data_IF_556504878035
#
_entry.id   IF_556504878035
#
_cell.length_a   1.000
_cell.length_b   1.000
_cell.length_c   1.000
_cell.angle_alpha   90.00
_cell.angle_beta   90.00
_cell.angle_gamma   90.00
#
_symmetry.space_group_name_H-M   'P 1'
#
loop_
_entity.id
_entity.type
_entity.pdbx_description
1 polymer ?
#
# COMPACT_ATOMS: atom_id res chain seq x y z
N UNK A 1 9.15 34.15 -6.08
CA UNK A 1 10.08 33.71 -6.60
C UNK A 1 10.13 32.40 -5.98
N UNK A 2 10.18 31.31 -6.62
CA UNK A 2 9.88 30.03 -6.53
C UNK A 2 11.70 29.27 -6.11
N UNK A 3 11.64 29.33 -5.45
CA UNK A 3 13.10 28.33 -4.73
C UNK A 3 13.52 26.93 -5.53
N UNK A 4 13.68 26.55 -6.95
CA UNK A 4 13.81 25.68 -7.42
C UNK A 4 14.86 25.06 -6.46
N UNK A 5 14.55 23.87 -5.89
CA UNK A 5 15.61 23.17 -5.10
C UNK A 5 15.85 22.50 -6.29
N UNK A 6 16.71 22.38 -7.38
CA UNK A 6 17.54 21.89 -7.95
C UNK A 6 18.58 21.12 -6.67
N UNK A 7 18.22 20.40 -6.27
CA UNK A 7 19.41 19.45 -5.86
C UNK A 7 20.18 18.83 -6.97
N UNK A 8 21.32 19.57 -7.54
CA UNK A 8 22.50 19.06 -8.12
C UNK A 8 22.68 17.55 -7.05
N UNK A 9 22.21 16.47 -7.59
CA UNK A 9 22.53 14.95 -7.63
C UNK A 9 23.77 15.19 -7.85
N UNK A 10 24.90 14.58 -7.21
CA UNK A 10 26.27 14.96 -7.71
C UNK A 10 26.16 13.38 -8.02
N UNK A 11 26.87 13.35 -9.45
CA UNK A 11 26.77 11.85 -10.11
C UNK A 11 27.70 11.06 -9.25
N UNK A 12 26.68 10.53 -7.68
CA UNK A 12 27.58 9.36 -7.08
C UNK A 12 27.80 7.84 -8.20
N UNK A 13 29.01 7.23 -8.32
CA UNK A 13 29.68 6.17 -8.71
C UNK A 13 28.61 5.21 -8.27
N UNK A 14 27.85 4.73 -8.98
CA UNK A 14 26.49 3.51 -8.98
C UNK A 14 26.87 2.72 -7.79
N UNK A 15 26.52 2.53 -6.94
CA UNK A 15 26.32 1.29 -6.16
C UNK A 15 26.43 -0.26 -6.47
N UNK A 16 27.39 -1.34 -6.44
CA UNK A 16 27.16 -2.31 -6.88
C UNK A 16 27.55 -3.27 -6.06
N UNK A 17 27.00 -4.55 -6.28
CA UNK A 17 26.64 -5.66 -5.40
C UNK A 17 25.80 -5.51 -4.40
N UNK A 18 25.77 -6.03 -2.74
CA UNK A 18 24.35 -5.86 -2.01
C UNK A 18 24.66 -4.36 -1.74
N UNK A 19 23.88 -3.96 -1.58
CA UNK A 19 23.71 -2.74 -0.61
C UNK A 19 22.48 -2.41 0.05
N UNK A 20 22.44 -1.32 1.24
CA UNK A 20 21.46 -1.10 1.81
C UNK A 20 21.42 0.32 1.58
N UNK A 21 20.25 1.03 1.50
CA UNK A 21 20.12 1.92 0.82
C UNK A 21 18.69 2.80 1.43
N UNK A 22 18.12 3.69 1.44
CA UNK A 22 16.83 4.38 1.52
C UNK A 22 16.87 5.73 0.80
N UNK A 23 15.37 5.59 0.91
CA UNK A 23 15.01 6.94 0.08
C UNK A 23 13.65 7.95 0.91
N UNK A 24 14.01 9.31 1.16
CA UNK A 24 13.17 9.77 1.37
C UNK A 24 11.49 10.22 0.61
N UNK A 25 10.36 9.42 1.74
CA UNK A 25 9.18 9.64 1.38
C UNK A 25 8.77 10.48 1.10
N UNK A 26 8.08 10.53 -0.41
CA UNK A 26 6.87 11.76 -1.05
C UNK A 26 6.00 12.05 -0.16
N UNK A 27 5.65 11.48 1.14
CA UNK A 27 4.42 11.03 1.93
C UNK A 27 4.65 12.30 3.22
N UNK A 28 5.80 11.88 3.41
CA UNK A 28 5.89 12.42 5.37
C UNK A 28 7.43 13.04 5.44
N UNK A 29 8.01 12.31 4.44
CA UNK A 29 9.56 12.96 4.49
C UNK A 29 10.67 12.44 5.69
N UNK A 30 9.51 10.91 5.72
CA UNK A 30 10.59 9.97 5.85
C UNK A 30 11.24 9.03 5.61
N UNK A 31 12.48 8.72 6.11
CA UNK A 31 13.87 7.73 5.35
C UNK A 31 13.04 6.18 5.41
N UNK A 32 12.67 5.75 3.96
CA UNK A 32 12.22 4.44 4.34
C UNK A 32 13.47 3.78 3.18
N UNK A 33 14.00 2.77 4.34
CA UNK A 33 14.77 1.27 3.60
C UNK A 33 14.18 0.79 2.72
N UNK A 34 15.49 0.20 1.67
CA UNK A 34 15.37 -0.82 1.25
C UNK A 34 17.15 -1.80 0.76
N UNK A 35 16.95 -2.70 0.50
CA UNK A 35 17.84 -3.84 -0.15
C UNK A 35 17.69 -3.59 -1.74
N UNK A 36 19.41 -3.77 -1.69
CA UNK A 36 19.38 -3.64 -3.64
C UNK A 36 20.35 -4.60 -3.87
N UNK A 37 20.70 -5.65 -4.81
CA UNK A 37 21.89 -6.06 -5.62
C UNK A 37 21.58 -5.45 -6.96
N UNK A 38 23.17 -4.97 -7.17
CA UNK A 38 23.29 -4.40 -9.03
C UNK A 38 24.25 -5.06 -9.26
N UNK A 39 24.19 -6.13 -10.12
CA UNK A 39 25.80 -7.09 -10.48
C UNK A 39 27.10 -6.27 -10.74
N UNK A 40 27.93 -6.61 -10.13
CA UNK A 40 29.25 -6.13 -10.11
C UNK A 40 29.68 -5.70 -11.77
N UNK A 41 29.44 -6.48 -12.78
CA UNK A 41 29.41 -6.11 -13.87
C UNK A 41 28.71 -5.17 -14.46
N UNK A 42 27.61 -4.26 -13.77
CA UNK A 42 26.72 -3.71 -14.30
C UNK A 42 27.39 -2.34 -15.36
N UNK A 43 26.65 -2.35 -16.35
CA UNK A 43 27.28 -1.19 -17.05
C UNK A 43 25.54 -0.15 -17.65
N UNK A 44 25.90 1.06 -17.54
CA UNK A 44 24.52 1.98 -17.95
C UNK A 44 24.08 1.09 -19.69
N UNK A 45 25.23 0.76 -20.12
CA UNK A 45 24.77 0.95 -21.55
C UNK A 45 24.10 -0.22 -22.07
N UNK A 46 23.75 -1.08 -20.93
CA UNK A 46 23.38 -2.50 -21.07
C UNK A 46 21.66 -1.93 -19.87
N UNK A 47 20.62 -2.93 -20.57
CA UNK A 47 19.36 -2.66 -20.07
C UNK A 47 19.25 -4.01 -18.82
N UNK A 48 18.81 -3.82 -17.52
CA UNK A 48 18.85 -4.47 -17.08
C UNK A 48 17.59 -5.27 -16.26
N UNK A 49 16.85 -6.45 -16.42
CA UNK A 49 15.71 -6.72 -15.76
C UNK A 49 15.55 -6.44 -14.17
N UNK A 50 15.08 -6.08 -13.79
CA UNK A 50 14.20 -5.67 -12.84
C UNK A 50 13.16 -6.62 -11.55
N UNK A 51 13.90 -7.57 -10.76
CA UNK A 51 13.33 -8.44 -10.18
C UNK A 51 12.83 -7.57 -8.65
N UNK A 52 11.63 -7.15 -7.88
CA UNK A 52 11.17 -7.03 -6.75
C UNK A 52 11.04 -8.16 -6.02
N UNK A 53 11.16 -8.22 -5.00
CA UNK A 53 10.90 -9.28 -4.03
C UNK A 53 10.33 -8.52 -2.59
N UNK A 54 8.97 -8.95 -2.25
CA UNK A 54 8.60 -8.39 -1.36
C UNK A 54 8.51 -9.59 -0.02
N UNK A 55 8.95 -8.92 1.24
CA UNK A 55 8.72 -10.30 2.43
C UNK A 55 7.69 -10.33 2.97
N UNK A 56 7.77 -10.84 4.23
CA UNK A 56 6.54 -11.56 4.92
C UNK A 56 6.44 -10.34 6.01
N UNK A 57 5.49 -10.95 6.61
CA UNK A 57 5.23 -10.00 8.07
C UNK A 57 6.22 -10.45 9.09
N UNK A 58 6.26 -9.61 10.03
CA UNK A 58 7.56 -9.44 11.01
C UNK A 58 8.73 -9.77 10.33
N UNK A 59 8.67 -9.33 9.40
CA UNK A 59 10.39 -9.40 8.75
C UNK A 59 10.57 -7.27 8.03
N UNK A 60 11.70 -7.54 7.49
CA UNK A 60 12.34 -6.28 6.46
C UNK A 60 12.45 -6.56 5.16
N UNK A 61 13.36 -5.48 4.82
CA UNK A 61 13.69 -5.62 3.28
C UNK A 61 14.92 -6.49 3.41
N UNK A 62 15.33 -6.84 4.30
CA UNK A 62 16.67 -7.73 4.61
C UNK A 62 16.71 -9.02 4.33
N UNK A 63 15.28 -9.92 4.69
CA UNK A 63 14.80 -10.75 5.10
C UNK A 63 15.06 -11.58 3.66
N UNK A 64 14.69 -11.33 2.48
CA UNK A 64 15.06 -11.88 0.99
C UNK A 64 16.34 -11.91 0.68
N UNK A 65 17.10 -10.70 0.38
CA UNK A 65 18.55 -11.36 0.28
C UNK A 65 19.36 -11.61 1.26
N UNK A 66 19.32 -11.58 2.19
CA UNK A 66 20.27 -12.16 3.69
C UNK A 66 19.61 -13.94 4.08
N UNK A 67 18.79 -13.52 3.79
CA UNK A 67 18.14 -15.27 4.41
C UNK A 67 17.81 -16.18 3.32
N UNK A 68 17.40 -15.54 2.68
CA UNK A 68 16.28 -16.35 1.03
C UNK A 68 17.35 -16.74 0.07
N UNK A 69 17.96 -15.68 -0.36
CA UNK A 69 18.76 -15.52 -1.27
C UNK A 69 20.62 -15.69 -0.81
N UNK A 70 20.90 -15.30 0.69
CA UNK A 70 21.75 -15.86 1.07
C UNK A 70 23.18 -14.87 -0.08
N UNK A 71 22.62 -14.14 -0.52
CA UNK A 71 23.33 -12.68 -1.28
C UNK A 71 24.70 -12.32 -0.28
N UNK A 72 24.71 -11.91 0.68
CA UNK A 72 25.93 -11.42 1.18
C UNK A 72 26.76 -12.40 1.48
N UNK A 73 26.92 -13.45 1.39
CA UNK A 73 27.79 -14.77 1.85
C UNK A 73 28.10 -15.64 0.10
N UNK A 74 27.04 -15.02 -1.03
CA UNK A 74 27.06 -16.20 -2.32
C UNK A 74 27.01 -14.95 -3.28
N UNK A 75 26.88 -13.57 -3.56
CA UNK A 75 26.71 -13.01 -4.15
C UNK A 75 25.45 -13.30 -4.88
N UNK A 76 24.86 -12.88 -5.69
CA UNK A 76 23.75 -13.07 -6.70
C UNK A 76 24.02 -13.09 -8.02
N UNK A 77 23.08 -12.71 -9.24
CA UNK A 77 23.11 -13.27 -10.92
C UNK A 77 23.64 -11.69 -11.20
N UNK A 78 24.51 -11.84 -11.99
CA UNK A 78 25.32 -10.80 -13.11
C UNK A 78 24.03 -10.54 -14.02
N UNK A 79 22.83 -10.64 -14.40
CA UNK A 79 21.91 -10.41 -15.37
C UNK A 79 20.72 -9.85 -14.38
N UNK A 80 20.59 -9.55 -13.68
CA UNK A 80 18.96 -9.13 -13.25
C UNK A 80 19.73 -7.77 -11.79
N UNK A 81 18.61 -7.15 -12.04
CA UNK A 81 18.87 -5.82 -10.66
C UNK A 81 17.66 -7.20 -9.67
N UNK A 82 18.01 -7.17 -8.79
CA UNK A 82 16.79 -7.22 -7.38
C UNK A 82 16.85 -6.37 -6.44
N UNK A 83 15.86 -5.65 -6.00
CA UNK A 83 15.13 -4.40 -5.36
C UNK A 83 14.54 -5.33 -4.09
N UNK A 84 14.44 -4.72 -2.85
CA UNK A 84 13.82 -5.70 -1.67
C UNK A 84 13.22 -3.96 -1.36
N UNK A 85 12.14 -3.64 -0.83
CA UNK A 85 11.52 -2.43 -0.26
C UNK A 85 11.00 -2.99 0.97
N UNK A 86 11.20 -1.74 2.04
CA UNK A 86 10.23 -1.86 3.19
C UNK A 86 8.81 -1.95 3.36
N UNK A 87 8.58 -1.36 2.22
CA UNK A 87 6.85 -0.69 2.30
C UNK A 87 6.46 -0.61 3.49
N UNK A 88 7.29 0.09 4.51
CA UNK A 88 6.99 0.33 5.98
C UNK A 88 6.25 -0.39 6.94
N UNK A 89 6.97 -1.70 6.51
CA UNK A 89 6.96 -2.69 7.37
C UNK A 89 5.40 -3.68 7.55
N UNK A 90 4.81 -4.25 8.57
CA UNK A 90 3.25 -4.89 8.56
C UNK A 90 2.10 -4.12 8.03
N UNK A 91 2.23 -3.54 7.30
CA UNK A 91 1.01 -3.16 6.43
C UNK A 91 0.38 -3.16 5.32
N UNK A 92 1.02 -4.66 4.56
CA UNK A 92 0.61 -5.43 3.29
C UNK A 92 0.82 -4.76 1.92
N UNK A 93 1.91 -3.99 2.38
CA UNK A 93 2.41 -2.89 1.05
C UNK A 93 1.44 -2.12 0.72
N UNK A 94 0.12 -1.90 1.24
CA UNK A 94 -0.85 -1.20 1.17
C UNK A 94 -0.98 0.81 1.69
N UNK A 95 -1.43 1.37 0.83
CA UNK A 95 -1.83 3.04 1.00
C UNK A 95 0.14 3.27 1.08
N UNK A 96 0.29 3.82 2.61
CA UNK A 96 1.92 4.36 2.31
C UNK A 96 2.95 3.20 2.40
N UNK A 97 2.45 2.04 2.26
CA UNK A 97 3.39 1.02 1.93
C UNK A 97 3.88 1.02 0.83
N UNK A 98 2.24 1.28 -0.10
CA UNK A 98 2.30 0.93 -1.61
C UNK A 98 3.03 1.93 -2.50
N UNK A 99 2.68 3.15 -1.77
CA UNK A 99 3.48 4.19 -2.66
C UNK A 99 4.78 4.43 -2.08
N UNK A 100 5.84 3.66 -1.01
CA UNK A 100 6.76 3.83 -0.96
C UNK A 100 7.67 2.49 -1.74
N UNK A 101 6.87 1.79 -1.34
CA UNK A 101 6.94 0.81 -2.72
C UNK A 101 7.43 1.37 -4.39
N UNK A 102 6.33 1.86 -4.90
CA UNK A 102 6.72 2.69 -5.83
C UNK A 102 7.59 3.46 -5.91
N UNK A 103 7.67 4.36 -4.57
CA UNK A 103 9.37 5.59 -4.61
C UNK A 103 10.61 4.80 -4.72
N UNK A 104 10.57 3.52 -4.16
CA UNK A 104 11.87 2.74 -4.02
C UNK A 104 11.80 2.19 -5.63
N UNK A 105 11.06 1.65 -6.20
CA UNK A 105 11.20 1.48 -7.74
C UNK A 105 11.46 2.30 -8.50
N UNK A 106 10.61 4.09 -8.75
CA UNK A 106 11.38 5.04 -9.00
C UNK A 106 12.78 5.73 -8.88
N UNK A 107 12.98 5.65 -7.39
CA UNK A 107 14.62 5.89 -7.08
C UNK A 107 15.77 4.49 -7.54
N UNK A 108 15.46 3.69 -7.98
CA UNK A 108 16.15 2.12 -8.96
C UNK A 108 16.33 2.69 -10.63
N UNK A 109 15.31 2.84 -11.04
CA UNK A 109 15.20 3.24 -12.31
C UNK A 109 15.35 4.35 -13.12
N UNK A 110 15.83 5.15 -11.83
CA UNK A 110 16.44 6.83 -12.33
C UNK A 110 18.16 6.92 -12.04
N UNK A 111 18.48 5.65 -11.10
CA UNK A 111 19.77 5.33 -11.15
C UNK A 111 20.73 4.69 -11.55
N UNK A 112 19.76 3.48 -12.39
CA UNK A 112 20.09 2.34 -13.08
C UNK A 112 19.32 1.95 -14.54
N UNK A 113 20.30 1.70 -15.50
CA UNK A 113 19.11 1.29 -16.43
C UNK A 113 18.71 -0.30 -16.25
N UNK A 114 17.46 0.31 -16.33
CA UNK A 114 16.31 -0.99 -16.05
C UNK A 114 15.49 -1.29 -17.45
N UNK A 115 15.21 -2.49 -17.86
CA UNK A 115 14.85 -2.64 -19.17
C UNK A 115 13.22 -2.96 -18.37
N UNK A 116 12.16 -1.75 -18.46
CA UNK A 116 10.68 -1.54 -18.09
C UNK A 116 9.96 -2.59 -18.82
N UNK A 117 10.55 -3.42 -19.73
CA UNK A 117 9.81 -4.59 -20.29
C UNK A 117 9.66 -6.16 -19.74
N UNK A 118 10.50 -5.86 -18.64
CA UNK A 118 11.45 -7.11 -17.79
C UNK A 118 11.18 -6.48 -16.51
N UNK A 119 10.00 -6.06 -16.16
CA UNK A 119 10.18 -6.00 -14.53
C UNK A 119 8.91 -7.33 -13.92
N UNK A 120 9.54 -7.97 -12.70
CA UNK A 120 9.29 -9.56 -11.91
C UNK A 120 8.31 -8.79 -10.68
N UNK A 121 7.52 -9.55 -10.19
CA UNK A 121 7.29 -9.36 -8.66
C UNK A 121 7.00 -10.68 -8.19
N UNK A 122 7.70 -10.52 -6.67
CA UNK A 122 8.05 -12.04 -6.01
C UNK A 122 7.09 -11.56 -4.56
N UNK A 123 6.79 -12.07 -3.91
CA UNK A 123 6.48 -11.84 -2.09
C UNK A 123 6.06 -13.10 -1.69
N UNK A 124 6.71 -13.43 -0.44
CA UNK A 124 5.75 -14.57 0.55
C UNK A 124 5.11 -14.10 1.90
N UNK A 125 4.22 -15.13 1.81
CA UNK A 125 2.90 -14.70 2.96
C UNK A 125 2.29 -13.12 2.62
N UNK A 126 2.58 -11.93 3.77
CA UNK A 126 2.24 -10.72 3.75
C UNK A 126 2.59 -10.21 2.48
N UNK A 127 3.92 -10.32 1.72
CA UNK A 127 4.31 -10.01 0.38
C UNK A 127 3.69 -10.92 -0.80
N UNK A 128 3.52 -12.74 -0.81
CA UNK A 128 2.54 -13.07 -1.11
C UNK A 128 1.04 -12.42 -1.72
N UNK A 129 0.17 -12.10 -0.48
CA UNK A 129 -1.02 -11.22 -0.63
C UNK A 129 -0.77 -9.90 -1.60
N UNK A 130 0.15 -9.13 -0.82
CA UNK A 130 0.67 -7.79 -2.12
C UNK A 130 0.87 -8.09 -3.64
N UNK A 131 1.56 -9.11 -3.46
CA UNK A 131 1.80 -9.55 -5.30
C UNK A 131 0.74 -9.89 -5.58
N UNK A 132 -0.63 -10.77 -5.39
CA UNK A 132 -1.32 -11.14 -6.06
C UNK A 132 -2.24 -9.48 -6.51
N UNK A 133 -2.27 -8.65 -5.43
CA UNK A 133 -3.32 -7.76 -5.52
C UNK A 133 -2.49 -6.44 -6.14
N UNK A 134 -0.99 -6.35 -6.26
CA UNK A 134 -0.39 -5.33 -6.91
C UNK A 134 -0.30 -5.39 -8.51
N UNK A 135 -0.36 -6.77 -8.92
CA UNK A 135 -0.34 -7.33 -10.44
C UNK A 135 -1.40 -7.14 -10.82
N UNK A 136 -2.72 -7.11 -10.23
CA UNK A 136 -3.83 -7.50 -10.79
C UNK A 136 -4.09 -5.83 -11.00
N UNK A 137 -3.48 -4.50 -9.96
CA UNK A 137 -4.00 -3.51 -9.95
C UNK A 137 -3.26 -2.81 -10.75
N UNK A 138 -2.14 -3.29 -10.92
CA UNK A 138 -1.11 -2.95 -12.46
C UNK A 138 -0.62 -3.68 -13.56
N UNK A 139 -1.23 -4.51 -13.74
CA UNK A 139 -0.83 -5.30 -15.13
C UNK A 139 -0.11 -5.04 -15.89
N UNK A 140 0.30 -3.73 -16.04
CA UNK A 140 0.39 -3.22 -17.31
C UNK A 140 2.31 -2.56 -16.98
N UNK A 141 2.16 -3.03 -15.46
CA UNK A 141 4.02 -3.17 -14.72
C UNK A 141 4.73 -4.06 -15.16
N UNK A 142 3.75 -5.78 -14.99
CA UNK A 142 5.24 -6.30 -14.36
C UNK A 142 4.62 -7.95 -15.90
N UNK A 143 6.04 -7.89 -16.21
CA UNK A 143 6.27 -9.27 -17.17
C UNK A 143 5.97 -10.68 -16.37
N UNK A 144 6.34 -10.83 -15.16
CA UNK A 144 5.31 -12.23 -14.97
C UNK A 144 5.59 -12.45 -13.08
N UNK A 145 4.70 -12.86 -12.30
CA UNK A 145 4.88 -12.91 -11.13
C UNK A 145 4.85 -14.32 -10.29
N UNK A 146 5.48 -14.12 -9.01
CA UNK A 146 5.46 -15.44 -8.37
C UNK A 146 5.00 -15.17 -6.76
N UNK A 147 4.05 -15.02 -6.57
CA UNK A 147 3.34 -15.15 -5.32
C UNK A 147 3.61 -16.71 -4.37
N UNK A 148 4.08 -15.96 -3.68
CA UNK A 148 4.36 -17.41 -2.19
C UNK A 148 3.26 -17.60 -1.05
N UNK A 149 2.82 -18.63 -1.06
CA UNK A 149 2.23 -19.01 0.66
C UNK A 149 1.23 -17.57 0.85
N UNK A 150 0.46 -17.05 0.26
CA UNK A 150 -0.06 -15.85 -0.21
C UNK A 150 -1.59 -15.75 -0.60
N UNK A 151 -2.75 -15.49 -0.81
CA UNK A 151 -3.58 -14.90 -1.41
C UNK A 151 -4.18 -13.77 -1.83
N UNK A 152 -5.33 -13.67 -1.91
CA UNK A 152 -6.48 -11.86 -2.62
C UNK A 152 -7.21 -12.19 -3.46
N UNK A 153 -8.10 -11.10 -3.86
CA UNK A 153 -9.61 -10.98 -4.17
C UNK A 153 -9.30 -11.64 -5.28
N UNK A 154 -10.61 -12.65 -5.47
CA UNK A 154 -10.74 -13.51 -6.65
C UNK A 154 -11.48 -12.52 -7.91
N UNK A 155 -11.84 -11.85 -7.65
CA UNK A 155 -13.04 -10.87 -8.44
C UNK A 155 -11.67 -10.13 -9.50
N UNK A 156 -10.48 -9.54 -8.78
CA UNK A 156 -9.46 -9.01 -9.69
C UNK A 156 -8.19 -9.66 -10.18
N UNK A 157 -8.13 -11.34 -10.08
CA UNK A 157 -7.86 -12.37 -10.98
C UNK A 157 -7.60 -11.89 -12.39
N UNK A 158 -8.81 -11.93 -12.87
CA UNK A 158 -8.91 -11.13 -14.45
C UNK A 158 -8.12 -10.64 -15.16
N UNK A 159 -7.79 -9.77 -14.34
CA UNK A 159 -6.69 -8.37 -14.30
C UNK A 159 -5.22 -9.04 -14.85
N UNK A 160 -4.99 -10.14 -14.68
CA UNK A 160 -3.74 -10.91 -14.71
C UNK A 160 -3.53 -12.06 -16.19
N UNK A 161 -4.88 -11.84 -17.03
CA UNK A 161 -5.12 -12.28 -18.38
C UNK A 161 -3.72 -12.91 -19.38
N UNK A 162 -2.89 -11.98 -19.13
CA UNK A 162 -1.97 -12.39 -19.85
C UNK A 162 -0.84 -11.87 -19.24
N UNK A 163 -0.36 -12.06 -17.96
CA UNK A 163 0.82 -12.13 -17.03
C UNK A 163 1.15 -13.62 -16.51
N UNK A 164 2.30 -14.72 -16.52
CA UNK A 164 2.45 -15.74 -16.80
C UNK A 164 2.67 -15.48 -14.76
N UNK A 165 2.23 -16.60 -14.17
CA UNK A 165 2.00 -16.52 -12.95
C UNK A 165 2.48 -18.11 -12.32
N UNK A 166 3.16 -17.74 -11.69
CA UNK A 166 4.14 -19.02 -10.82
C UNK A 166 3.73 -19.02 -9.10
N UNK A 167 2.29 -19.82 -8.64
CA UNK A 167 2.28 -19.84 -7.36
C UNK A 167 2.77 -20.78 -6.78
N UNK A 168 3.25 -20.69 -5.78
CA UNK A 168 3.79 -21.44 -4.57
C UNK A 168 3.01 -21.64 -3.24
N UNK A 169 2.48 -22.78 -2.68
CA UNK A 169 2.29 -22.89 -1.24
C UNK A 169 2.35 -24.34 -0.87
N UNK A 170 2.40 -24.16 0.69
CA UNK A 170 2.68 -25.19 1.28
C UNK A 170 1.56 -26.30 1.46
N UNK A 171 1.17 -27.65 1.51
CA UNK A 171 -0.01 -28.41 1.62
C UNK A 171 -0.61 -27.73 3.07
N UNK A 172 0.54 -28.19 3.77
CA UNK A 172 0.04 -28.04 5.65
C UNK A 172 0.03 -26.61 6.04
N UNK A 173 0.11 -25.50 5.49
CA UNK A 173 -0.16 -24.05 6.14
C UNK A 173 -1.06 -24.01 6.66
N UNK A 174 -0.87 -23.59 8.15
CA UNK A 174 -2.19 -23.59 8.98
C UNK A 174 -1.61 -21.79 9.48
N UNK A 175 -1.03 -20.77 9.12
CA UNK A 175 -1.10 -19.69 8.85
C UNK A 175 -1.75 -19.39 7.93
N UNK A 176 -1.90 -19.38 6.50
CA UNK A 176 -2.30 -18.78 5.45
C UNK A 176 -3.14 -20.26 4.88
N UNK A 177 -4.47 -20.69 4.84
CA UNK A 177 -4.68 -22.02 4.16
C UNK A 177 -4.40 -21.64 2.94
N UNK A 178 -4.02 -22.95 2.58
CA UNK A 178 -3.66 -23.06 0.98
C UNK A 178 -5.08 -23.08 -0.18
N UNK A 179 -6.05 -23.29 0.47
CA UNK A 179 -7.38 -22.81 -0.21
C UNK A 179 -7.43 -21.04 -1.02
N UNK A 180 -6.64 -20.38 -0.53
CA UNK A 180 -6.26 -19.39 -1.01
C UNK A 180 -5.23 -19.38 -1.86
N UNK A 181 -4.71 -19.88 -2.54
CA UNK A 181 -3.95 -20.31 -4.07
C UNK A 181 -5.03 -21.09 -4.25
N UNK A 182 -5.57 -22.31 -4.10
CA UNK A 182 -6.23 -23.23 -5.32
C UNK A 182 -7.00 -22.03 -5.78
N UNK A 183 -7.98 -21.35 -4.82
CA UNK A 183 -9.05 -20.86 -5.10
C UNK A 183 -8.64 -19.77 -6.71
N UNK A 184 -7.57 -19.30 -6.45
CA UNK A 184 -6.35 -17.70 -7.98
C UNK A 184 -5.97 -18.87 -8.76
N UNK A 185 -5.44 -19.55 -8.56
CA UNK A 185 -5.34 -20.56 -9.62
C UNK A 185 -6.52 -21.51 -10.71
N UNK A 186 -7.08 -21.63 -9.83
CA UNK A 186 -8.65 -22.48 -10.78
C UNK A 186 -9.26 -21.36 -11.23
N UNK A 187 -9.20 -20.31 -10.64
CA UNK A 187 -9.17 -18.88 -11.49
C UNK A 187 -8.83 -18.77 -12.73
N UNK A 188 -7.62 -18.96 -12.50
CA UNK A 188 -6.36 -18.06 -13.73
C UNK A 188 -6.91 -19.77 -14.53
N UNK A 189 -6.95 -21.45 -14.11
CA UNK A 189 -6.92 -22.15 -15.48
C UNK A 189 -8.51 -21.85 -16.13
N UNK A 190 -9.23 -21.46 -15.16
CA UNK A 190 -11.00 -20.98 -15.71
C UNK A 190 -10.65 -19.95 -16.80
N UNK A 191 -9.79 -19.07 -17.11
CA UNK A 191 -9.53 -18.03 -17.76
C UNK A 191 -8.68 -18.23 -18.51
N UNK A 192 -7.95 -19.85 -18.62
CA UNK A 192 -7.11 -20.00 -19.30
C UNK A 192 -6.07 -18.87 -19.63
N UNK A 193 -5.74 -18.48 -18.17
CA UNK A 193 -4.32 -17.42 -17.91
C UNK A 193 -2.88 -18.50 -17.84
N UNK A 194 -2.08 -17.75 -17.91
CA UNK A 194 -0.28 -18.45 -18.03
C UNK A 194 -0.31 -18.58 -16.56
N UNK A 195 -0.38 -19.85 -16.16
CA UNK A 195 0.23 -20.37 -14.52
C UNK A 195 0.60 -21.32 -14.52
N UNK A 196 1.55 -21.27 -13.39
CA UNK A 196 2.44 -22.91 -13.03
C UNK A 196 1.63 -22.63 -11.44
N UNK A 197 1.24 -23.95 -10.55
CA UNK A 197 1.15 -24.02 -9.30
C UNK A 197 2.04 -25.24 -9.00
N UNK A 198 3.03 -25.22 -7.82
CA UNK A 198 3.39 -25.99 -6.96
C UNK A 198 2.99 -25.99 -5.79
N UNK A 199 2.02 -26.88 -5.74
CA UNK A 199 1.46 -27.24 -4.50
C UNK A 199 2.64 -28.43 -3.67
N UNK A 200 3.24 -27.53 -2.42
CA UNK A 200 4.02 -28.58 -1.78
C UNK A 200 4.02 -29.77 -0.86
N UNK A 201 3.57 -30.29 -1.16
CA UNK A 201 3.28 -31.90 -0.20
C UNK A 201 3.59 -32.14 0.96
N UNK A 202 3.19 -31.72 1.91
CA UNK A 202 4.04 -31.93 3.08
C UNK A 202 4.52 -30.73 4.49
N UNK A 203 4.32 -29.36 3.31
CA UNK A 203 5.38 -28.38 3.72
C UNK A 203 4.18 -27.33 4.28
N UNK A 204 4.59 -26.72 5.37
CA UNK A 204 3.80 -25.61 6.27
C UNK A 204 4.03 -24.19 5.51
N UNK A 205 3.67 -22.96 6.45
CA UNK A 205 3.82 -22.12 5.71
C UNK A 205 5.11 -21.54 5.59
N UNK A 206 6.54 -22.08 5.42
CA UNK A 206 7.68 -21.34 5.12
C UNK A 206 8.11 -22.47 3.54
N UNK A 207 7.12 -22.33 2.35
CA UNK A 207 7.25 -22.56 1.03
C UNK A 207 8.35 -21.70 0.27
N UNK A 208 8.30 -20.94 0.72
CA UNK A 208 9.26 -19.64 0.15
C UNK A 208 10.92 -20.39 0.30
N UNK A 209 11.20 -21.24 0.93
CA UNK A 209 12.41 -21.85 1.13
C UNK A 209 12.39 -22.59 0.18
N UNK A 210 11.42 -23.46 -0.55
CA UNK A 210 11.57 -24.17 -1.70
C UNK A 210 12.17 -23.50 -2.73
N UNK A 211 11.59 -22.24 -3.08
CA UNK A 211 11.16 -21.96 -4.06
C UNK A 211 12.53 -20.54 -4.54
N UNK A 212 13.08 -19.71 -3.26
CA UNK A 212 14.01 -18.75 -3.43
C UNK A 212 15.26 -19.69 -3.14
N UNK A 213 16.11 -21.37 -3.06
CA UNK A 213 17.12 -21.60 -2.25
C UNK A 213 17.58 -21.49 -3.82
N UNK A 214 19.17 -21.31 -3.35
CA UNK A 214 19.81 -20.63 -4.78
C UNK A 214 20.63 -21.34 -5.50
N UNK A 215 20.50 -23.07 -4.88
CA UNK A 215 20.71 -24.12 -5.80
C UNK A 215 20.28 -25.03 -6.73
N UNK A 216 18.59 -24.64 -6.96
CA UNK A 216 17.70 -24.97 -7.99
C UNK A 216 18.52 -25.32 -9.26
N UNK A 217 19.38 -25.84 -9.59
CA UNK A 217 19.53 -25.96 -11.16
C UNK A 217 18.25 -25.91 -12.44
N UNK A 218 18.96 -25.27 -13.26
CA UNK A 218 17.70 -25.34 -14.39
C UNK A 218 16.29 -25.02 -14.23
N UNK A 219 16.09 -24.68 -12.41
CA UNK A 219 14.13 -24.35 -12.54
C UNK A 219 13.96 -23.59 -11.50
N UNK A 220 15.26 -22.21 -11.55
CA UNK A 220 15.14 -21.71 -10.30
C UNK A 220 14.27 -20.44 -10.71
N UNK A 221 13.60 -19.55 -9.71
CA UNK A 221 12.71 -18.63 -9.73
C UNK A 221 13.25 -17.26 -11.05
N UNK A 222 14.67 -16.86 -10.71
CA UNK A 222 15.24 -16.34 -11.86
C UNK A 222 15.15 -16.31 -13.35
N UNK A 223 15.43 -17.68 -13.45
CA UNK A 223 15.28 -18.18 -15.09
C UNK A 223 14.22 -18.06 -15.04
N UNK A 224 13.43 -18.50 -14.31
CA UNK A 224 11.60 -18.37 -14.95
C UNK A 224 11.00 -17.43 -15.63
N UNK A 225 11.52 -16.15 -14.49
CA UNK A 225 11.45 -14.85 -14.59
C UNK A 225 12.14 -14.26 -16.09
N UNK A 226 13.10 -14.87 -16.64
CA UNK A 226 13.91 -14.20 -17.08
C UNK A 226 13.03 -14.36 -18.98
N UNK A 227 12.37 -15.57 -19.08
CA UNK A 227 12.03 -16.49 -20.07
C UNK A 227 10.97 -15.00 -20.87
N UNK A 228 10.41 -14.12 -19.95
CA UNK A 228 8.94 -13.43 -19.82
C UNK A 228 9.39 -11.87 -20.17
N UNK A 229 8.70 -11.52 -21.25
CA UNK A 229 8.77 -9.72 -21.22
C UNK A 229 7.98 -9.80 -22.26
N UNK A 230 7.66 -8.43 -21.54
CA UNK A 230 6.29 -7.46 -21.98
C UNK A 230 6.44 -6.68 -23.78
N UNK A 231 5.36 -6.94 -24.28
CA UNK A 231 5.43 -6.73 -25.67
C UNK A 231 6.05 -5.04 -25.64
N UNK A 232 5.26 -4.62 -24.79
CA UNK A 232 5.48 -2.94 -24.15
C UNK A 232 6.44 -2.79 -23.66
N UNK A 233 6.74 -1.47 -23.46
CA UNK A 233 7.85 -1.08 -22.24
C UNK A 233 6.25 -0.77 -21.21
N UNK A 234 6.80 -0.70 -19.87
CA UNK A 234 6.10 -0.59 -18.05
C UNK A 234 5.59 1.01 -18.36
N UNK A 235 4.27 1.58 -18.85
CA UNK A 235 4.30 3.12 -18.68
C UNK A 235 5.36 3.40 -17.26
N UNK A 236 5.64 4.84 -17.22
CA UNK A 236 5.39 5.44 -16.15
C UNK A 236 4.76 5.07 -15.29
N UNK A 237 5.09 5.01 -14.23
CA UNK A 237 4.57 4.86 -12.77
C UNK A 237 3.92 6.06 -12.62
N UNK A 238 2.91 6.38 -13.18
CA UNK A 238 1.96 7.66 -12.67
C UNK A 238 1.53 6.87 -11.22
N UNK A 239 1.42 7.71 -10.58
CA UNK A 239 0.59 6.85 -9.06
C UNK A 239 -0.51 6.17 -9.58
N UNK A 240 -1.23 5.33 -9.73
CA UNK A 240 -2.27 4.68 -10.16
C UNK A 240 -3.47 5.81 -10.29
N UNK A 241 -4.41 6.01 -11.12
CA UNK A 241 -5.56 6.57 -11.24
C UNK A 241 -6.07 6.39 -10.09
N UNK A 242 -6.64 7.22 -8.92
CA UNK A 242 -7.13 7.11 -7.45
C UNK A 242 -8.44 6.13 -7.63
N UNK A 243 -8.36 5.46 -7.34
CA UNK A 243 -10.19 4.88 -7.44
C UNK A 243 -11.38 5.44 -6.30
N UNK A 244 -10.90 6.66 -5.75
CA UNK A 244 -11.36 7.23 -4.71
C UNK A 244 -12.22 6.74 -3.42
N UNK A 245 -11.32 5.31 -2.97
CA UNK A 245 -12.18 4.54 -2.05
C UNK A 245 -10.59 5.40 -0.76
N UNK A 246 -11.00 5.54 0.48
CA UNK A 246 -10.17 5.46 1.71
C UNK A 246 -8.84 5.20 1.61
N UNK A 247 -8.35 4.29 1.35
CA UNK A 247 -6.92 3.68 1.47
C UNK A 247 -5.69 4.48 -0.03
N UNK A 248 -6.80 5.46 -0.65
CA UNK A 248 -6.32 6.29 -1.50
C UNK A 248 -5.53 7.93 -0.66
N UNK A 249 -6.34 7.87 0.41
CA UNK A 249 -5.74 9.37 1.37
C UNK A 249 -4.46 9.09 1.53
N UNK A 250 -4.39 7.58 1.90
CA UNK A 250 -2.97 7.62 2.63
C UNK A 250 -1.96 7.29 1.65
N UNK A 251 -1.89 7.00 0.06
CA UNK A 251 -0.86 7.01 -0.72
C UNK A 251 -0.03 8.65 -0.93
N UNK A 252 -0.63 10.07 -0.40
CA UNK A 252 -0.05 11.05 -0.57
C UNK A 252 0.17 11.81 0.81
N UNK A 253 0.79 12.67 0.61
CA UNK A 253 0.71 13.51 1.72
C UNK A 253 -0.39 13.85 2.56
N UNK A 254 -0.47 13.94 3.71
CA UNK A 254 -2.16 13.73 3.86
C UNK A 254 -1.98 14.39 5.57
N UNK A 255 -2.89 15.47 5.68
CA UNK A 255 -3.13 16.73 6.67
C UNK A 255 -4.44 15.78 7.66
N UNK A 256 -3.92 15.14 8.89
CA UNK A 256 -5.82 14.86 9.53
C UNK A 256 -5.62 16.00 10.46
N UNK A 257 -6.94 16.48 10.33
CA UNK A 257 -7.43 17.57 10.65
C UNK A 257 -8.44 17.37 11.66
N UNK A 258 -9.03 18.47 13.41
CA UNK A 258 -9.88 17.74 13.94
C UNK A 258 -10.40 19.32 15.12
N UNK A 259 -11.30 19.52 15.39
CA UNK A 259 -12.03 20.46 16.33
C UNK A 259 -10.70 20.98 16.93
N UNK A 260 -10.00 22.47 17.06
CA UNK A 260 -9.40 22.97 18.05
C UNK A 260 -10.08 22.96 19.41
N UNK A 261 -11.52 23.24 19.24
CA UNK A 261 -12.83 23.08 20.40
C UNK A 261 -13.87 22.49 20.42
N UNK A 262 -14.25 21.77 21.23
CA UNK A 262 -15.98 21.21 21.05
C UNK A 262 -16.62 21.73 22.90
N UNK A 263 -17.75 21.86 22.00
CA UNK A 263 -18.80 22.14 23.28
C UNK A 263 -18.70 20.87 24.00
N UNK A 264 -17.98 20.23 24.34
CA UNK A 264 -17.85 18.89 25.79
C UNK A 264 -16.24 18.78 25.10
N UNK A 265 -15.83 19.39 26.12
CA UNK A 265 -13.94 18.89 26.14
C UNK A 265 -13.75 17.48 25.98
N UNK A 266 -14.40 16.63 26.65
CA UNK A 266 -14.02 15.18 26.43
C UNK A 266 -14.08 14.56 24.91
N UNK A 267 -14.83 15.54 24.26
CA UNK A 267 -15.21 15.25 22.54
C UNK A 267 -14.02 15.97 22.03
N UNK A 268 -13.27 16.77 22.22
CA UNK A 268 -11.74 17.61 21.54
C UNK A 268 -10.65 16.68 22.08
N UNK A 269 -10.81 15.76 23.27
CA UNK A 269 -9.85 15.14 23.09
C UNK A 269 -9.68 13.82 22.48
N UNK A 270 -11.09 12.80 23.01
CA UNK A 270 -10.87 11.98 22.27
C UNK A 270 -11.00 12.07 20.25
N UNK A 271 -10.88 13.65 19.39
CA UNK A 271 -10.57 13.53 18.49
C UNK A 271 -9.31 13.56 18.18
N UNK A 272 -8.60 14.48 19.13
CA UNK A 272 -7.09 14.57 19.16
C UNK A 272 -6.35 12.94 19.15
N UNK A 273 -7.10 12.64 20.14
CA UNK A 273 -6.47 11.23 20.49
C UNK A 273 -6.44 10.34 18.89
N UNK A 274 -7.57 10.65 18.69
CA UNK A 274 -8.03 9.45 17.24
C UNK A 274 -7.07 10.16 16.36
N UNK A 275 -7.38 11.57 16.25
CA UNK A 275 -5.91 12.29 14.80
C UNK A 275 -4.65 11.82 14.81
N UNK A 276 -4.41 11.48 16.22
CA UNK A 276 -3.08 11.16 16.57
C UNK A 276 -2.64 9.61 16.36
N UNK A 277 -3.47 9.01 16.89
CA UNK A 277 -3.26 7.14 16.54
C UNK A 277 -3.70 6.92 14.71
N UNK A 278 -4.36 7.89 13.67
CA UNK A 278 -4.37 7.27 12.53
C UNK A 278 -3.11 7.88 12.37
N UNK A 279 -2.49 8.74 12.74
CA UNK A 279 -1.20 9.72 12.19
C UNK A 279 0.00 8.79 12.28
N UNK A 280 0.13 8.26 13.08
CA UNK A 280 0.79 6.84 13.39
C UNK A 280 0.99 6.17 12.74
N UNK A 281 -0.05 5.33 12.05
CA UNK A 281 0.02 4.57 11.15
C UNK A 281 0.82 3.33 12.24
N UNK A 282 0.03 2.43 13.51
CA UNK A 282 0.54 1.49 14.40
C UNK A 282 -0.59 0.65 13.70
N UNK A 283 0.11 -0.49 12.81
CA UNK A 283 -1.15 -1.32 12.63
C UNK A 283 -0.64 -2.70 13.24
N UNK A 284 -0.93 -3.06 14.23
CA UNK A 284 -0.51 -4.28 15.11
C UNK A 284 0.54 -3.75 16.00
N UNK A 285 0.95 -4.58 17.28
CA UNK A 285 1.77 -4.67 18.02
C UNK A 285 3.33 -4.04 17.86
N UNK A 286 3.41 -4.24 16.73
CA UNK A 286 4.98 -3.83 16.15
C UNK A 286 5.28 -2.48 15.59
N UNK A 287 6.10 -1.44 16.93
CA UNK A 287 6.74 -0.63 17.00
C UNK A 287 7.25 -0.53 15.18
N UNK A 288 7.41 -0.80 14.20
CA UNK A 288 7.96 -0.68 13.02
C UNK A 288 8.06 1.08 12.65
N UNK A 289 9.03 1.83 12.07
CA UNK A 289 9.12 3.19 11.95
C UNK A 289 8.08 3.41 11.02
N UNK A 290 6.69 3.17 10.89
CA UNK A 290 6.08 4.02 9.81
C UNK A 290 6.14 4.86 9.42
N UNK A 291 6.69 6.12 9.74
CA UNK A 291 6.32 7.24 9.41
C UNK A 291 5.21 8.05 10.51
N UNK A 292 5.17 9.28 10.13
CA UNK A 292 3.73 10.45 10.88
C UNK A 292 2.94 11.02 9.83
N UNK A 293 2.02 10.95 10.06
CA UNK A 293 1.02 12.17 9.19
C UNK A 293 0.86 13.08 9.88
N UNK A 294 0.68 14.54 9.36
CA UNK A 294 0.95 15.53 10.12
C UNK A 294 -0.72 15.71 10.50
N UNK A 295 -0.81 16.34 11.61
CA UNK A 295 -1.93 16.74 12.68
C UNK A 295 -2.16 17.86 12.93
N UNK A 296 -3.25 18.69 12.58
CA UNK A 296 -3.50 19.76 12.87
C UNK A 296 -4.73 20.07 13.63
N UNK A 297 -5.08 21.06 14.10
CA UNK A 297 -6.15 21.30 14.66
C UNK A 297 -6.97 22.62 13.36
N UNK A 298 -8.39 22.69 13.26
CA UNK A 298 -9.38 23.38 12.31
C UNK A 298 -8.85 24.87 12.43
N UNK A 299 -8.16 25.13 13.43
CA UNK A 299 -7.36 26.74 13.54
C UNK A 299 -6.18 27.07 12.68
N UNK A 300 -5.39 26.02 12.98
CA UNK A 300 -3.74 25.65 12.25
C UNK A 300 -4.06 25.42 10.88
N UNK A 301 -4.91 24.61 10.30
CA UNK A 301 -4.98 24.93 8.55
C UNK A 301 -5.50 25.99 7.98
N UNK A 302 -4.40 26.02 7.18
CA UNK A 302 -4.23 27.09 6.04
C UNK A 302 -5.36 26.49 4.77
N UNK A 303 -5.45 27.93 3.65
CA UNK A 303 -5.85 27.67 2.46
C UNK A 303 -4.64 26.63 1.75
N UNK A 304 -3.48 27.26 1.89
CA UNK A 304 -2.32 26.22 1.33
C UNK A 304 -2.22 25.11 1.84
N UNK A 305 -2.52 24.33 2.90
CA UNK A 305 -2.61 23.17 3.16
C UNK A 305 -3.80 22.50 2.63
N UNK A 306 -4.58 23.09 2.86
CA UNK A 306 -5.93 22.84 1.75
C UNK A 306 -5.82 22.20 0.59
N UNK A 307 -4.99 23.07 -0.28
CA UNK A 307 -4.78 23.40 -1.48
C UNK A 307 -3.72 22.20 -2.18
N UNK A 308 -2.47 22.01 -1.10
CA UNK A 308 -1.59 21.31 -1.12
C UNK A 308 -1.31 19.76 -0.93
N UNK A 309 -2.13 18.80 -0.18
CA UNK A 309 -2.12 17.87 -0.01
C UNK A 309 -4.06 17.21 0.27
N UNK A 310 -3.94 15.75 0.45
CA UNK A 310 -4.49 14.94 1.00
C UNK A 310 -5.53 15.88 2.29
N UNK A 311 -6.44 15.42 2.72
CA UNK A 311 -6.91 16.10 3.61
C UNK A 311 -8.05 14.64 4.63
N UNK A 312 -7.68 14.22 5.74
CA UNK A 312 -8.90 13.85 6.64
C UNK A 312 -9.56 14.49 7.49
N UNK A 313 -10.62 14.52 7.31
CA UNK A 313 -11.36 15.92 8.78
C UNK A 313 -12.20 14.70 9.79
N UNK A 314 -12.11 15.14 11.34
CA UNK A 314 -12.62 14.06 12.22
C UNK A 314 -13.04 15.21 12.62
N UNK A 315 -14.22 15.10 12.93
CA UNK A 315 -15.61 15.70 13.33
C UNK A 315 -16.97 16.05 12.49
N UNK A 316 -17.35 16.96 13.12
CA UNK A 316 -19.23 17.32 13.03
C UNK A 316 -19.18 19.03 12.47
N UNK A 317 -20.17 18.85 11.27
CA UNK A 317 -20.12 20.22 10.92
C UNK A 317 -20.39 21.64 11.61
N UNK A 318 -20.84 21.54 13.10
CA UNK A 318 -21.04 22.18 14.10
C UNK A 318 -19.93 22.38 14.97
N UNK A 319 -18.53 21.66 14.85
CA UNK A 319 -17.42 21.88 15.78
C UNK A 319 -16.19 22.06 14.88
N UNK A 320 -16.23 21.62 13.39
CA UNK A 320 -14.99 21.81 12.61
C UNK A 320 -14.97 23.14 11.41
N UNK A 321 -14.45 23.89 11.87
CA UNK A 321 -14.79 25.14 11.26
C UNK A 321 -14.33 24.82 9.56
N UNK A 322 -13.97 24.26 9.11
CA UNK A 322 -13.54 23.62 7.60
C UNK A 322 -15.05 23.33 7.04
N UNK A 323 -15.20 22.16 8.16
CA UNK A 323 -16.32 21.31 7.28
C UNK A 323 -17.64 22.16 7.32
N UNK A 324 -17.88 23.22 8.21
CA UNK A 324 -18.73 24.25 8.47
C UNK A 324 -18.64 25.01 6.93
N UNK A 325 -17.51 25.60 6.58
CA UNK A 325 -17.43 26.17 5.48
C UNK A 325 -17.81 25.40 3.62
N UNK A 326 -17.62 24.02 4.42
CA UNK A 326 -17.76 23.40 3.00
C UNK A 326 -19.01 22.00 3.28
N UNK A 327 -20.11 22.69 4.14
CA UNK A 327 -21.05 21.55 4.38
C UNK A 327 -21.51 21.07 2.71
N UNK A 328 -22.30 21.70 2.33
CA UNK A 328 -23.18 21.51 1.01
C UNK A 328 -22.41 20.74 -0.05
N UNK A 329 -20.73 20.77 0.61
CA UNK A 329 -20.22 19.85 -0.66
C UNK A 329 -19.63 18.23 -0.20
N UNK A 330 -19.75 18.11 1.39
CA UNK A 330 -19.08 17.27 1.87
C UNK A 330 -20.19 15.71 1.65
N UNK A 331 -19.66 14.76 1.31
CA UNK A 331 -20.62 13.83 1.11
C UNK A 331 -20.95 12.77 2.36
N UNK A 332 -20.37 13.12 3.37
CA UNK A 332 -20.89 12.80 4.92
C UNK A 332 -20.79 13.68 5.95
N UNK A 333 -21.66 13.92 6.46
CA UNK A 333 -21.59 15.21 7.47
C UNK A 333 -22.87 14.98 8.72
N UNK A 334 -22.39 15.57 9.79
CA UNK A 334 -23.58 15.31 10.53
C UNK A 334 -23.51 16.87 11.17
N UNK A 335 -25.15 17.18 10.85
CA UNK A 335 -25.75 18.04 10.73
C UNK A 335 -26.98 18.46 11.98
N UNK A 336 -26.92 19.32 13.15
CA UNK A 336 -28.54 19.21 13.57
C UNK A 336 -28.77 18.13 14.10
N UNK A 337 -28.35 17.12 14.64
CA UNK A 337 -28.37 16.01 15.14
C UNK A 337 -28.62 14.55 14.31
N UNK A 338 -28.57 15.05 12.70
CA UNK A 338 -28.79 13.92 11.89
C UNK A 338 -27.52 13.65 11.36
N UNK A 339 -27.23 12.57 10.63
CA UNK A 339 -26.08 11.79 10.12
C UNK A 339 -26.28 11.91 8.44
N UNK A 340 -26.31 12.87 7.30
CA UNK A 340 -26.33 12.95 6.05
C UNK A 340 -24.64 11.94 5.50
N UNK A 341 -25.38 11.00 4.41
CA UNK A 341 -24.18 10.28 4.15
C UNK A 341 -24.72 10.43 2.61
N UNK A 342 -23.93 11.06 1.44
CA UNK A 342 -24.41 11.00 -0.15
C UNK A 342 -25.83 11.29 -0.25
N UNK A 343 -26.24 12.27 0.34
CA UNK A 343 -27.68 12.68 0.62
C UNK A 343 -29.02 12.26 1.04
N UNK A 344 -28.80 12.03 1.37
CA UNK A 344 -29.54 10.59 2.47
C UNK A 344 -29.27 11.04 3.80
N UNK A 345 -29.98 10.60 4.88
CA UNK A 345 -30.66 11.24 5.98
C UNK A 345 -30.81 10.21 7.02
N UNK A 346 -30.21 9.98 8.14
CA UNK A 346 -30.01 8.98 9.11
C UNK A 346 -30.56 9.63 10.24
N UNK A 347 -31.26 8.96 10.80
CA UNK A 347 -31.82 8.99 12.42
C UNK A 347 -31.38 8.62 13.69
N UNK A 348 -31.00 7.61 13.16
CA UNK A 348 -30.02 6.59 14.61
C UNK A 348 -28.99 7.25 15.18
N UNK A 349 -29.26 7.27 16.66
CA UNK A 349 -27.88 7.61 17.13
C UNK A 349 -26.52 6.87 17.48
N UNK A 350 -26.49 5.40 16.69
CA UNK A 350 -25.59 4.80 16.66
C UNK A 350 -24.66 4.23 15.59
N UNK A 351 -25.37 5.96 14.87
CA UNK A 351 -24.14 5.97 13.85
C UNK A 351 -23.05 6.46 13.39
N UNK A 352 -22.37 5.92 12.43
CA UNK A 352 -21.04 7.02 12.21
C UNK A 352 -20.76 6.97 10.64
N UNK A 353 -20.15 8.06 10.12
CA UNK A 353 -19.90 7.43 8.46
C UNK A 353 -18.37 7.84 8.42
N UNK A 354 -17.95 7.30 7.33
CA UNK A 354 -16.62 7.90 7.19
C UNK A 354 -17.04 8.00 5.21
N UNK A 355 -16.24 9.07 4.69
CA UNK A 355 -16.70 9.01 2.52
C UNK A 355 -15.01 9.77 2.40
N UNK A 356 -14.96 9.29 1.62
CA UNK A 356 -13.79 10.30 0.35
C UNK A 356 -13.97 10.73 -1.06
N UNK A 357 -14.15 11.61 -1.30
CA UNK A 357 -14.45 12.65 -2.41
C UNK A 357 -13.06 13.02 -2.73
N UNK A 358 -13.15 13.85 -4.38
CA UNK A 358 -12.43 14.79 -4.39
C UNK A 358 -12.32 16.02 -3.42
N UNK A 359 -11.52 16.87 -3.16
CA UNK A 359 -11.04 18.06 -2.42
C UNK A 359 -11.61 19.16 -3.02
N UNK A 360 -12.95 20.08 -2.07
CA UNK A 360 -13.35 20.89 -3.22
C UNK A 360 -12.51 21.96 -3.27
N UNK A 361 -10.87 22.16 -2.62
CA UNK A 361 -10.07 23.24 -3.01
C UNK A 361 -9.42 22.79 -3.66
N UNK A 362 -8.73 21.68 -4.06
CA UNK A 362 -8.09 21.17 -5.27
C UNK A 362 -8.49 19.92 -5.76
N UNK A 363 -9.20 19.76 -6.89
CA UNK A 363 -9.46 18.30 -7.47
C UNK A 363 -8.20 17.24 -7.62
N UNK A 364 -7.20 17.72 -7.35
CA UNK A 364 -6.05 16.62 -8.06
C UNK A 364 -5.68 16.16 -6.74
N UNK A 365 -6.20 16.29 -5.30
CA UNK A 365 -6.14 16.08 -3.66
C UNK A 365 -7.98 15.50 -3.29
N UNK A 366 -7.46 14.04 -2.30
CA UNK A 366 -8.58 13.94 -1.49
C UNK A 366 -8.87 14.60 -0.41
N UNK A 367 -10.32 14.35 -0.04
CA UNK A 367 -10.96 14.55 0.96
C UNK A 367 -11.29 13.49 1.79
N UNK A 368 -10.98 13.06 2.83
CA UNK A 368 -11.83 11.94 3.84
C UNK A 368 -12.42 13.14 4.58
N UNK A 369 -13.47 12.26 5.35
CA UNK A 369 -14.23 12.81 6.56
C UNK A 369 -14.82 11.24 7.17
N UNK A 370 -14.70 11.78 8.67
CA UNK A 370 -15.56 10.64 9.03
C UNK A 370 -15.82 11.56 10.48
N UNK A 371 -16.98 11.37 10.46
CA UNK A 371 -18.08 11.89 11.31
C UNK A 371 -18.91 11.01 12.20
N UNK A 372 -19.74 11.52 12.84
CA UNK A 372 -20.68 10.47 14.28
C UNK A 372 -21.51 11.33 14.37
N UNK A 373 -22.86 10.82 15.32
CA UNK A 373 -23.47 11.55 15.76
C UNK A 373 -23.66 11.20 17.83
N UNK A 374 -23.09 10.30 17.95
CA UNK A 374 -22.33 10.72 19.83
C UNK A 374 -21.14 10.65 19.83
N UNK A 375 -20.11 11.57 20.28
CA UNK A 375 -18.67 11.76 20.33
C UNK A 375 -18.56 10.03 21.26
N UNK A 376 -19.03 9.53 21.69
CA UNK A 376 -18.66 8.28 22.62
C UNK A 376 -18.40 7.11 21.34
N UNK A 377 -18.65 7.16 20.15
CA UNK A 377 -19.10 6.44 19.32
C UNK A 377 -17.50 6.84 18.42
N UNK A 378 -16.74 7.44 18.78
CA UNK A 378 -15.38 7.64 18.47
C UNK A 378 -14.39 6.56 18.94
N UNK A 379 -14.48 5.84 20.12
CA UNK A 379 -13.48 5.23 20.64
C UNK A 379 -13.55 3.67 19.40
N UNK A 380 -12.84 3.60 19.26
CA UNK A 380 -12.58 2.49 18.13
C UNK A 380 -12.74 2.38 16.76
N UNK A 381 -13.36 3.59 16.54
CA UNK A 381 -13.84 4.37 14.66
C UNK A 381 -12.40 4.19 14.30
N UNK A 382 -11.04 5.08 14.51
CA UNK A 382 -9.90 4.72 14.18
C UNK A 382 -9.58 3.24 13.88
N UNK A 383 -9.49 2.23 14.41
CA UNK A 383 -9.28 0.78 14.32
C UNK A 383 -10.33 0.71 13.32
N UNK A 384 -11.73 0.76 13.23
CA UNK A 384 -12.54 0.33 12.13
C UNK A 384 -12.49 0.81 10.45
N UNK A 385 -12.11 1.91 10.76
CA UNK A 385 -11.99 3.03 9.70
C UNK A 385 -10.28 2.94 9.20
N UNK A 386 -9.57 2.65 9.72
CA UNK A 386 -7.93 2.88 9.37
C UNK A 386 -7.22 1.46 9.51
N UNK A 387 -7.78 0.84 9.86
CA UNK A 387 -6.97 -0.57 9.89
C UNK A 387 -7.03 -1.33 8.54
N UNK A 388 -5.66 -2.06 8.32
CA UNK A 388 -5.45 -2.52 6.67
C UNK A 388 -6.29 -3.25 6.54
N UNK A 389 -7.26 -4.06 7.08
CA UNK A 389 -8.72 -5.03 6.98
C UNK A 389 -9.25 -4.99 6.65
N UNK A 390 -9.43 -3.09 7.06
CA UNK A 390 -10.84 -2.14 6.88
C UNK A 390 -11.15 -1.96 5.16
N UNK A 391 -11.91 -2.87 4.49
CA UNK A 391 -11.87 -2.84 3.13
C UNK A 391 -13.02 -1.46 3.06
N UNK A 392 -12.29 -0.57 2.95
CA UNK A 392 -12.93 0.68 3.08
C UNK A 392 -12.84 0.98 2.18
N UNK A 393 -14.68 1.67 1.39
CA UNK A 393 -15.29 1.80 0.25
C UNK A 393 -14.86 2.95 -0.12
N UNK A 394 -15.24 4.10 -1.32
CA UNK A 394 -15.50 5.53 -1.10
C UNK A 394 -16.41 6.24 0.09
N UNK A 395 -17.39 5.52 0.11
CA UNK A 395 -18.69 5.62 1.44
C UNK A 395 -19.00 4.67 2.13
N UNK A 396 -19.09 5.18 3.74
CA UNK A 396 -18.88 3.64 4.37
C UNK A 396 -19.60 3.91 5.40
N UNK A 397 -21.33 3.46 6.04
CA UNK A 397 -22.10 3.68 6.99
C UNK A 397 -21.79 2.92 8.01
N UNK A 398 -21.57 3.08 9.45
CA UNK A 398 -21.26 1.80 10.44
C UNK A 398 -22.02 2.57 11.71
N UNK A 399 -22.88 1.23 11.84
CA UNK A 399 -23.64 1.11 13.40
C UNK A 399 -22.48 0.29 14.34
N UNK A 400 -22.28 1.71 14.75
CA UNK A 400 -21.00 1.27 16.32
C UNK A 400 -22.11 0.39 17.51
N UNK A 401 -23.07 0.02 17.27
CA UNK A 401 -24.07 -0.61 18.86
C UNK A 401 -23.88 -2.17 17.98
N UNK A 402 -24.24 -2.48 16.65
CA UNK A 402 -24.15 -3.94 16.00
C UNK A 402 -22.65 -4.24 15.43
N UNK A 403 -21.80 -3.42 15.61
CA UNK A 403 -20.09 -3.54 15.04
C UNK A 403 -20.43 -4.11 13.52
N UNK A 404 -20.82 -3.26 13.32
CA UNK A 404 -21.13 -4.08 11.60
C UNK A 404 -21.21 -3.04 10.53
N UNK A 405 -20.65 -2.71 9.38
CA UNK A 405 -20.78 -1.97 8.32
C UNK A 405 -22.57 -2.16 7.71
N UNK A 406 -23.56 -0.76 7.40
CA UNK A 406 -24.71 -1.29 7.25
C UNK A 406 -24.42 -0.68 5.19
N UNK A 407 -23.90 0.36 5.20
CA UNK A 407 -23.57 0.72 3.28
C UNK A 407 -22.49 0.89 3.70
N UNK A 408 -21.86 0.20 2.38
CA UNK A 408 -20.43 0.41 1.71
C UNK A 408 -20.45 0.56 0.10
N UNK A 409 -20.27 1.42 -0.67
CA UNK A 409 -20.23 2.22 -2.09
C UNK A 409 -18.68 2.26 -2.54
N UNK A 410 -18.58 1.65 -3.62
CA UNK A 410 -17.09 2.32 -4.35
C UNK A 410 -17.82 3.51 -5.08
#
# INVERSE_FOLDING_TARGET
MAALHLQLTSLKTPRLGYFLESHVSSIDDSEQPFAAWVPPSYSSRRKYPLLVALHGMDADHRMIPEECFQIPKRGFRDDVILLCPFGRGDIDYQGPGEADLWDTINWIKTRYSIDSRRQYLTGLSMGGFATWRLAATYPDQWAAIAPICGGGDINIVGNLKKIPVWCVHGEKDELVPVEHSRQLVAELARRKSPHRYDELKGWGHNSWQWLYRPDRDGDSLVDWFLQFRRAKSAPPVTRPARRGIFSDLFQERLIISYPAQTAIPREADLLRSSAERIARFSFGDFQMRTGRFLTKTDSELTQADLSGSNHLMLGRVENHRWMKKTERKLSARHVRGQLNLAGETYLCKSLAAAAVQKSPWNPDHLLGVITYQQFQQLRGLESTFCSVESQLQRLNLYDTQQKRFIRQEL
#
